data_IF_106133328224
#
_entry.id   IF_106133328224
#
_cell.length_a   1.000
_cell.length_b   1.000
_cell.length_c   1.000
_cell.angle_alpha   90.00
_cell.angle_beta   90.00
_cell.angle_gamma   90.00
#
_symmetry.space_group_name_H-M   'P 1'
#
loop_
_entity.id
_entity.type
_entity.pdbx_description
1 polymer ?
#
# COMPACT_ATOMS: atom_id res chain seq x y z
N UNK A 1 -15.67 4.34 4.00
CA UNK A 1 -15.85 3.73 3.15
C UNK A 1 -15.52 2.45 4.10
N UNK A 2 -16.68 0.90 3.33
CA UNK A 2 -16.41 -0.20 4.01
C UNK A 2 -16.24 -1.13 2.82
N UNK A 3 -14.58 -1.30 3.15
CA UNK A 3 -13.52 -2.40 2.63
C UNK A 3 -12.50 -2.62 3.69
N UNK A 4 -12.52 -4.22 4.10
CA UNK A 4 -11.59 -4.51 4.74
C UNK A 4 -11.10 -5.84 4.39
N UNK A 5 -9.64 -5.02 3.34
CA UNK A 5 -9.15 -6.32 2.83
C UNK A 5 -8.54 -7.57 4.00
N UNK A 6 -7.68 -8.93 3.09
CA UNK A 6 -7.36 -9.70 4.03
C UNK A 6 -6.14 -8.83 4.43
N UNK A 7 -4.86 -9.19 5.11
CA UNK A 7 -4.05 -8.38 5.50
C UNK A 7 -1.92 -9.11 4.60
N UNK A 8 -2.68 -9.77 4.02
CA UNK A 8 -1.94 -10.65 2.96
C UNK A 8 -2.22 -10.28 1.03
N UNK A 9 -3.11 -9.00 1.21
CA UNK A 9 -3.53 -8.91 -0.12
C UNK A 9 -2.87 -8.79 -1.35
N UNK A 10 -1.21 -8.29 -0.81
CA UNK A 10 -0.50 -7.74 -1.98
C UNK A 10 0.47 -8.67 -1.74
N UNK A 11 0.95 -9.47 -0.94
CA UNK A 11 1.92 -10.45 -1.19
C UNK A 11 2.04 -11.02 -2.44
N UNK A 12 3.57 -11.27 -2.66
CA UNK A 12 4.04 -10.96 -3.93
C UNK A 12 3.91 -10.31 -4.91
N UNK A 13 3.44 -9.22 -4.39
CA UNK A 13 3.19 -8.09 -5.41
C UNK A 13 4.60 -6.75 -5.20
N UNK A 14 4.77 -6.69 -6.82
CA UNK A 14 5.81 -5.66 -7.00
C UNK A 14 4.83 -4.24 -7.88
N UNK A 15 4.80 -3.24 -6.64
CA UNK A 15 4.30 -1.85 -6.66
C UNK A 15 4.94 -1.03 -6.73
N UNK A 16 5.22 -0.61 -7.58
CA UNK A 16 5.84 0.87 -8.37
C UNK A 16 4.67 2.47 -7.45
N UNK A 17 5.47 3.14 -6.73
CA UNK A 17 4.79 4.79 -6.18
C UNK A 17 5.83 5.64 -6.44
N UNK A 18 4.99 6.11 -7.19
CA UNK A 18 5.65 7.66 -7.55
C UNK A 18 5.29 9.05 -6.32
N UNK A 19 6.33 9.97 -5.83
CA UNK A 19 6.03 10.41 -5.33
C UNK A 19 5.96 10.40 -3.75
N UNK A 20 6.25 9.61 -2.93
CA UNK A 20 6.05 8.20 -2.31
C UNK A 20 7.18 9.26 -1.16
N UNK A 21 7.53 10.39 -1.35
CA UNK A 21 8.15 11.65 -0.20
C UNK A 21 7.83 11.43 0.82
N UNK A 22 6.15 12.31 0.37
CA UNK A 22 5.39 12.81 1.27
C UNK A 22 3.80 12.71 0.90
N UNK A 23 3.11 13.05 2.06
CA UNK A 23 1.59 12.91 1.87
C UNK A 23 0.94 11.40 1.10
N UNK A 24 0.19 11.84 0.45
CA UNK A 24 -0.74 10.59 -0.09
C UNK A 24 0.22 9.75 -0.66
N UNK A 25 1.18 9.89 -1.53
CA UNK A 25 2.49 8.99 -2.03
C UNK A 25 2.77 8.07 -1.20
N UNK A 26 3.33 8.45 0.36
CA UNK A 26 3.87 8.61 1.14
C UNK A 26 2.80 6.73 1.60
N UNK A 27 1.69 7.34 2.12
CA UNK A 27 0.76 6.82 2.72
C UNK A 27 0.60 5.85 2.48
N UNK A 28 0.13 5.78 0.74
CA UNK A 28 -0.15 5.07 -0.29
C UNK A 28 0.94 3.59 0.25
N UNK A 29 2.73 3.88 0.02
CA UNK A 29 3.70 3.22 0.22
C UNK A 29 3.57 2.30 1.28
N UNK A 30 3.24 2.99 2.59
CA UNK A 30 3.29 2.18 3.65
C UNK A 30 2.34 1.79 3.46
N UNK A 31 1.02 1.57 3.59
CA UNK A 31 -0.24 1.13 3.31
C UNK A 31 0.01 -0.41 2.62
N UNK A 32 0.62 -0.21 1.13
CA UNK A 32 1.04 -1.69 0.43
C UNK A 32 2.23 -2.45 1.30
N UNK A 33 3.27 -1.67 1.86
CA UNK A 33 3.53 -2.66 2.41
C UNK A 33 3.16 -3.51 3.26
N UNK A 34 2.36 -2.76 4.14
CA UNK A 34 1.68 -3.83 5.42
C UNK A 34 0.75 -4.54 5.40
N UNK A 35 0.33 -4.84 3.51
CA UNK A 35 -0.67 -5.44 2.99
C UNK A 35 -0.37 -6.68 2.50
N UNK A 36 1.19 -6.65 2.30
CA UNK A 36 2.76 -7.91 1.78
C UNK A 36 2.64 -7.70 0.39
#
# INVERSE_FOLDING_TARGET
MHYQPKQDLLEQRIILVTGAGDGIGREAALTYARFG
#
